data_IF_509302986980
#
_entry.id   IF_509302986980
#
_cell.length_a   1.000
_cell.length_b   1.000
_cell.length_c   1.000
_cell.angle_alpha   90.00
_cell.angle_beta   90.00
_cell.angle_gamma   90.00
#
_symmetry.space_group_name_H-M   'P 1'
#
loop_
_entity.id
_entity.type
_entity.pdbx_description
1 polymer ?
#
# COMPACT_ATOMS: atom_id res chain seq x y z
N UNK A 1 15.79 -9.32 -30.77
CA UNK A 1 14.63 -9.56 -30.06
C UNK A 1 13.67 -9.98 -31.21
N UNK A 2 12.48 -9.47 -31.90
CA UNK A 2 12.00 -9.82 -32.98
C UNK A 2 12.13 -10.79 -33.87
N UNK A 3 13.29 -11.14 -33.89
CA UNK A 3 13.95 -12.05 -34.82
C UNK A 3 13.87 -13.40 -34.15
N UNK A 4 13.26 -13.56 -33.39
CA UNK A 4 13.16 -14.44 -32.42
C UNK A 4 11.82 -14.84 -31.78
N UNK A 5 10.71 -14.22 -32.47
CA UNK A 5 9.61 -14.55 -31.82
C UNK A 5 9.31 -14.17 -30.37
N UNK A 6 10.33 -12.64 -29.83
CA UNK A 6 9.92 -12.14 -28.70
C UNK A 6 9.04 -10.67 -28.76
N UNK A 7 7.91 -10.66 -28.86
CA UNK A 7 7.44 -9.19 -29.41
C UNK A 7 6.75 -8.51 -28.18
N UNK A 8 6.39 -8.95 -27.39
CA UNK A 8 5.51 -8.74 -26.35
C UNK A 8 6.27 -9.44 -24.93
N UNK A 9 5.29 -8.69 -23.63
CA UNK A 9 6.21 -8.88 -22.44
C UNK A 9 5.57 -11.01 -21.98
N UNK A 10 4.49 -11.52 -22.76
CA UNK A 10 4.09 -12.42 -22.37
C UNK A 10 4.99 -13.61 -22.88
N UNK A 11 5.59 -12.64 -24.24
CA UNK A 11 7.14 -14.17 -24.88
C UNK A 11 7.95 -14.74 -24.12
N UNK A 12 8.35 -13.37 -23.33
CA UNK A 12 9.36 -13.48 -22.09
C UNK A 12 9.06 -14.18 -20.99
N UNK A 13 6.99 -14.27 -19.95
CA UNK A 13 7.01 -14.56 -19.39
C UNK A 13 6.81 -16.33 -19.33
N UNK A 14 6.88 -16.63 -20.57
CA UNK A 14 6.36 -18.04 -21.06
C UNK A 14 7.51 -18.79 -21.93
N UNK A 15 8.60 -17.74 -22.12
CA UNK A 15 9.73 -18.51 -22.68
C UNK A 15 10.14 -19.46 -21.65
N UNK A 16 10.60 -20.36 -22.82
CA UNK A 16 11.72 -21.71 -21.99
C UNK A 16 13.11 -21.88 -21.65
N UNK A 17 13.68 -22.02 -20.90
CA UNK A 17 15.26 -22.06 -21.32
C UNK A 17 15.24 -22.30 -22.77
N UNK A 18 15.02 -23.13 -24.20
CA UNK A 18 15.46 -23.59 -24.88
C UNK A 18 15.59 -22.19 -25.82
N UNK A 19 14.19 -21.49 -25.21
CA UNK A 19 13.90 -20.01 -26.43
C UNK A 19 14.96 -19.23 -25.90
N UNK A 20 15.29 -19.54 -25.02
CA UNK A 20 16.37 -18.28 -24.41
C UNK A 20 17.67 -18.49 -24.97
N UNK A 21 18.10 -19.89 -25.40
CA UNK A 21 19.29 -19.98 -26.28
C UNK A 21 19.33 -19.73 -27.79
N UNK A 22 18.32 -19.44 -28.06
CA UNK A 22 17.65 -19.20 -29.71
C UNK A 22 18.20 -17.60 -29.54
N UNK A 23 18.88 -16.62 -28.59
CA UNK A 23 19.29 -15.68 -28.75
C UNK A 23 21.11 -15.67 -28.80
N UNK A 24 21.65 -14.63 -29.86
CA UNK A 24 23.21 -14.39 -29.93
C UNK A 24 23.61 -14.91 -28.77
N UNK A 25 24.69 -14.73 -27.99
CA UNK A 25 25.25 -14.58 -27.10
C UNK A 25 24.91 -15.65 -26.15
N UNK A 26 23.88 -15.64 -25.93
CA UNK A 26 23.12 -16.55 -25.11
C UNK A 26 23.47 -18.26 -24.69
N UNK A 27 24.17 -18.12 -23.91
CA UNK A 27 24.93 -19.43 -23.71
C UNK A 27 24.08 -20.45 -22.57
N UNK A 28 23.98 -22.08 -22.57
CA UNK A 28 23.32 -22.93 -21.42
C UNK A 28 23.11 -22.09 -19.84
N UNK A 29 24.48 -21.21 -18.93
CA UNK A 29 24.61 -20.80 -18.05
C UNK A 29 23.60 -19.22 -17.84
N UNK A 30 23.73 -19.01 -18.54
CA UNK A 30 22.70 -17.58 -19.13
C UNK A 30 21.60 -17.73 -19.40
N UNK A 31 21.07 -18.48 -20.50
CA UNK A 31 19.68 -19.07 -20.15
C UNK A 31 19.21 -19.25 -19.11
N UNK A 32 19.55 -20.37 -18.22
CA UNK A 32 19.59 -21.26 -16.98
C UNK A 32 19.13 -19.82 -15.66
N UNK A 33 20.09 -18.69 -16.07
CA UNK A 33 19.95 -17.66 -14.86
C UNK A 33 18.62 -17.28 -15.34
N UNK A 34 18.71 -16.47 -16.44
CA UNK A 34 17.44 -15.24 -17.27
C UNK A 34 16.33 -16.29 -17.23
N UNK A 35 16.21 -17.30 -16.93
CA UNK A 35 14.86 -18.44 -17.00
C UNK A 35 14.10 -18.45 -15.42
N UNK A 36 15.35 -18.19 -14.50
CA UNK A 36 15.31 -18.93 -13.24
C UNK A 36 14.48 -16.99 -12.72
N UNK A 37 15.38 -15.98 -13.12
CA UNK A 37 15.30 -14.67 -12.88
C UNK A 37 13.60 -14.18 -13.44
N UNK A 38 13.13 -14.91 -13.86
CA UNK A 38 12.04 -14.30 -15.05
C UNK A 38 10.74 -15.32 -14.19
N UNK A 39 11.45 -16.53 -13.80
CA UNK A 39 9.94 -17.15 -13.17
C UNK A 39 9.95 -16.48 -11.82
N UNK A 40 11.13 -16.38 -10.82
CA UNK A 40 11.32 -15.84 -9.72
C UNK A 40 10.75 -14.09 -9.40
N UNK A 41 10.49 -13.61 -10.42
CA UNK A 41 9.99 -11.79 -10.95
C UNK A 41 8.83 -11.64 -11.01
N UNK A 42 7.99 -12.67 -11.48
CA UNK A 42 6.30 -13.11 -11.93
C UNK A 42 5.40 -13.68 -10.65
N UNK A 43 6.42 -14.39 -9.57
CA UNK A 43 5.62 -14.93 -8.29
C UNK A 43 5.80 -13.88 -7.65
N UNK A 44 4.76 -13.76 -7.02
CA UNK A 44 4.40 -13.04 -5.45
C UNK A 44 4.69 -11.67 -5.27
N UNK A 45 4.11 -11.06 -6.94
CA UNK A 45 4.81 -9.90 -7.03
C UNK A 45 3.99 -8.85 -5.95
N UNK A 46 4.58 -7.83 -5.82
CA UNK A 46 3.84 -6.75 -4.90
C UNK A 46 2.52 -5.86 -5.61
N UNK A 47 1.75 -6.08 -5.56
CA UNK A 47 0.83 -5.32 -6.99
C UNK A 47 1.09 -4.01 -7.59
N UNK A 48 1.50 -2.64 -6.21
CA UNK A 48 1.93 -1.82 -6.94
C UNK A 48 3.31 -1.84 -7.39
N UNK A 49 4.15 -2.74 -7.79
CA UNK A 49 5.53 -2.94 -7.89
C UNK A 49 4.41 -3.23 -9.65
N UNK A 50 3.94 -4.44 -9.88
CA UNK A 50 3.39 -4.56 -10.82
C UNK A 50 2.43 -3.79 -12.08
N UNK A 51 1.82 -2.44 -11.07
CA UNK A 51 1.20 -1.75 -11.68
C UNK A 51 2.13 -0.88 -12.33
N UNK A 52 3.05 -0.30 -11.94
CA UNK A 52 4.33 0.43 -12.48
C UNK A 52 4.91 -0.45 -13.67
N UNK A 53 4.68 -1.76 -13.51
CA UNK A 53 5.42 -2.49 -14.35
C UNK A 53 5.16 -2.58 -15.99
N UNK A 54 4.08 -2.82 -15.52
CA UNK A 54 2.61 -3.15 -16.43
C UNK A 54 2.80 -1.59 -17.39
N UNK A 55 3.23 -0.27 -17.21
CA UNK A 55 3.06 0.07 -18.15
C UNK A 55 1.73 0.67 -18.21
N UNK A 56 1.08 0.16 -17.86
CA UNK A 56 -0.83 0.26 -18.31
C UNK A 56 -1.35 1.81 -18.40
N UNK A 57 -1.00 2.90 -17.03
CA UNK A 57 -1.64 3.82 -16.59
C UNK A 57 -1.10 5.16 -16.72
N UNK A 58 0.14 4.90 -17.81
CA UNK A 58 0.94 5.86 -18.16
C UNK A 58 1.19 6.66 -17.57
N UNK A 59 1.59 8.10 -18.36
CA UNK A 59 2.62 9.08 -17.47
C UNK A 59 1.29 10.00 -16.29
N UNK A 60 2.08 9.98 -15.01
CA UNK A 60 1.71 10.68 -14.02
C UNK A 60 1.93 9.84 -12.64
N UNK A 61 1.61 8.05 -13.00
CA UNK A 61 2.00 7.27 -11.71
C UNK A 61 3.19 7.01 -11.78
N UNK A 62 3.55 5.82 -10.48
CA UNK A 62 4.61 5.02 -10.11
C UNK A 62 4.34 4.57 -8.79
N UNK A 63 5.72 3.86 -8.65
CA UNK A 63 5.47 3.01 -7.42
C UNK A 63 4.95 3.55 -6.23
N UNK A 64 4.72 4.82 -5.82
CA UNK A 64 5.04 5.46 -4.68
C UNK A 64 3.08 5.84 -4.80
N UNK A 65 2.42 6.38 -5.66
CA UNK A 65 1.05 6.50 -5.78
C UNK A 65 0.39 5.49 -6.04
N UNK A 66 0.73 4.32 -6.64
CA UNK A 66 0.36 2.99 -6.66
C UNK A 66 0.20 2.54 -5.63
N UNK A 67 1.40 2.48 -4.65
CA UNK A 67 1.27 1.89 -3.06
C UNK A 67 0.14 2.96 -2.20
N UNK A 68 -0.04 4.17 -2.52
CA UNK A 68 -0.70 4.88 -1.36
C UNK A 68 -2.11 4.58 -2.01
N UNK A 69 -2.72 4.06 -3.17
CA UNK A 69 -3.76 3.79 -3.65
C UNK A 69 -4.08 2.60 -3.20
N UNK A 70 -3.28 1.44 -2.92
CA UNK A 70 -3.69 0.26 -2.41
C UNK A 70 -3.63 0.23 -1.31
N UNK A 71 -2.64 1.11 -0.43
CA UNK A 71 -2.74 1.04 0.94
C UNK A 71 -4.21 1.52 1.61
N UNK A 72 -4.95 2.97 0.97
CA UNK A 72 -6.13 2.85 0.98
C UNK A 72 -7.26 2.39 0.82
N UNK A 73 -6.92 1.65 -0.66
CA UNK A 73 -8.13 0.34 -0.88
C UNK A 73 -7.58 -0.85 -1.63
N UNK A 74 -7.41 -1.70 -0.27
CA UNK A 74 -6.17 -2.97 -0.60
C UNK A 74 -7.31 -3.99 -1.48
N UNK A 75 -8.61 -3.95 -1.67
CA UNK A 75 -9.23 -4.80 -2.37
C UNK A 75 -9.79 -4.39 -3.80
N UNK A 76 -8.82 -3.27 -4.09
CA UNK A 76 -9.14 -2.54 -5.64
C UNK A 76 -9.23 -3.39 -6.90
N UNK A 77 -8.91 -4.60 -6.74
CA UNK A 77 -9.10 -5.39 -7.73
C UNK A 77 -10.19 -6.41 -7.68
N UNK A 78 -10.63 -6.05 -6.62
CA UNK A 78 -12.27 -7.42 -5.93
C UNK A 78 -13.32 -5.77 -6.16
N UNK A 79 -13.60 -5.05 -6.26
CA UNK A 79 -14.06 -3.98 -6.06
C UNK A 79 -15.10 -4.11 -7.19
N UNK A 80 -15.93 -4.40 -7.46
CA UNK A 80 -17.56 -4.03 -8.51
C UNK A 80 -18.16 -3.14 -7.87
N UNK A 81 -17.49 -1.73 -8.44
CA UNK A 81 -17.85 -0.37 -8.24
C UNK A 81 -17.75 0.77 -9.96
N UNK A 82 -19.13 1.39 -10.17
CA UNK A 82 -18.10 1.99 -10.96
C UNK A 82 -17.40 2.89 -11.41
N UNK A 83 -16.99 3.06 -12.83
CA UNK A 83 -15.46 3.94 -12.88
C UNK A 83 -16.02 5.74 -11.69
N UNK A 84 -16.97 6.25 -11.91
CA UNK A 84 -16.97 7.32 -11.10
C UNK A 84 -17.06 6.99 -9.36
N UNK A 85 -17.73 5.96 -9.45
CA UNK A 85 -17.53 5.59 -7.69
C UNK A 85 -15.93 5.37 -7.26
N UNK A 86 -15.45 4.78 -8.07
CA UNK A 86 -13.78 4.28 -7.79
C UNK A 86 -12.98 5.81 -7.99
N UNK A 87 -13.43 6.68 -8.81
CA UNK A 87 -12.70 7.69 -9.13
C UNK A 87 -13.30 9.03 -8.18
N UNK A 88 -13.77 8.95 -7.62
CA UNK A 88 -14.68 9.63 -6.16
C UNK A 88 -13.64 9.26 -5.08
N UNK A 89 -13.61 7.72 -4.77
CA UNK A 89 -12.80 7.14 -3.82
C UNK A 89 -11.22 7.61 -4.03
N UNK A 90 -10.20 7.83 -4.66
CA UNK A 90 -8.94 7.65 -5.50
C UNK A 90 -8.78 9.15 -5.06
N UNK A 91 -10.06 10.73 -5.13
CA UNK A 91 -9.44 11.49 -5.04
C UNK A 91 -9.99 12.07 -3.94
N UNK A 92 -10.42 11.37 -2.94
CA UNK A 92 -10.60 11.53 -1.35
C UNK A 92 -8.53 11.12 -1.09
N UNK A 93 -8.38 10.82 -1.49
CA UNK A 93 -6.91 10.48 -1.31
C UNK A 93 -5.74 11.59 -1.72
N UNK A 94 -5.15 12.10 -0.74
CA UNK A 94 -4.43 13.28 -0.97
C UNK A 94 -3.56 13.08 -2.19
N UNK A 95 -3.72 14.00 -3.30
CA UNK A 95 -2.56 14.08 -4.03
C UNK A 95 -2.88 13.41 -5.74
N UNK A 96 -4.57 12.84 -5.59
CA UNK A 96 -5.19 12.50 -6.62
C UNK A 96 -5.89 12.85 -7.55
N UNK A 97 -6.29 14.24 -6.96
CA UNK A 97 -7.53 14.91 -7.51
C UNK A 97 -7.02 15.51 -9.26
N UNK A 98 -6.48 15.18 -9.94
CA UNK A 98 -5.90 15.60 -11.37
C UNK A 98 -5.82 13.85 -12.02
N UNK A 99 -5.55 12.91 -11.06
CA UNK A 99 -5.28 11.78 -11.81
C UNK A 99 -6.13 10.38 -11.11
N UNK A 100 -7.29 10.65 -10.67
CA UNK A 100 -8.15 9.58 -10.24
C UNK A 100 -8.75 9.20 -11.54
N UNK A 101 -9.52 10.18 -12.06
CA UNK A 101 -10.37 9.32 -13.38
C UNK A 101 -9.32 8.86 -14.71
N UNK A 102 -7.91 9.41 -14.63
CA UNK A 102 -7.05 8.41 -15.17
C UNK A 102 -6.80 7.22 -14.95
N UNK A 103 -6.41 6.99 -13.21
CA UNK A 103 -6.09 5.60 -12.92
C UNK A 103 -7.81 4.56 -13.04
N UNK A 104 -8.65 5.23 -13.01
CA UNK A 104 -10.00 4.82 -12.75
C UNK A 104 -10.14 3.90 -13.89
N UNK A 105 -10.21 4.58 -15.37
CA UNK A 105 -10.36 4.22 -16.70
C UNK A 105 -9.10 3.18 -16.99
N UNK A 106 -8.59 3.02 -16.40
CA UNK A 106 -7.22 1.93 -17.08
C UNK A 106 -7.26 0.89 -15.90
N UNK A 107 -7.72 1.16 -14.89
CA UNK A 107 -7.90 -0.12 -13.95
C UNK A 107 -8.68 -1.62 -14.96
N UNK A 108 -9.23 -0.91 -15.98
CA UNK A 108 -10.26 -2.94 -16.37
C UNK A 108 -9.40 -2.91 -17.10
N UNK A 109 -8.45 -2.11 -17.67
CA UNK A 109 -7.40 -3.30 -18.82
C UNK A 109 -6.01 -3.78 -17.92
N UNK A 110 -5.92 -2.94 -16.92
CA UNK A 110 -4.60 -3.91 -16.27
C UNK A 110 -5.48 -4.84 -15.43
N UNK A 111 -6.88 -5.46 -15.05
CA UNK A 111 -7.43 -6.71 -15.46
C UNK A 111 -7.56 -7.70 -15.65
N UNK A 112 -7.71 -6.82 -17.12
CA UNK A 112 -7.67 -7.88 -18.35
C UNK A 112 -6.10 -8.46 -18.49
N UNK A 113 -4.91 -7.60 -18.34
CA UNK A 113 -3.92 -8.03 -18.30
C UNK A 113 -3.24 -8.41 -17.17
N UNK A 114 -3.84 -9.03 -16.05
CA UNK A 114 -3.62 -10.27 -15.23
C UNK A 114 -4.49 -11.29 -15.41
N UNK A 115 -5.50 -11.11 -16.16
CA UNK A 115 -6.33 -12.38 -16.66
C UNK A 115 -5.19 -13.38 -17.61
N UNK A 116 -5.11 -12.25 -18.35
CA UNK A 116 -4.62 -12.62 -19.75
C UNK A 116 -2.82 -13.78 -19.68
N UNK A 117 -2.30 -13.04 -18.15
CA UNK A 117 -0.92 -13.82 -17.52
C UNK A 117 -1.19 -14.67 -16.08
N UNK A 118 -1.69 -15.40 -16.25
CA UNK A 118 -2.23 -16.37 -15.30
C UNK A 118 -1.10 -16.53 -14.34
N UNK A 119 0.38 -16.97 -15.06
CA UNK A 119 1.63 -17.09 -14.19
C UNK A 119 1.85 -15.80 -13.41
N UNK A 120 1.60 -15.13 -13.58
CA UNK A 120 1.71 -14.00 -12.96
C UNK A 120 1.33 -14.09 -11.43
N UNK A 121 1.99 -13.71 -9.68
CA UNK A 121 1.23 -14.03 -8.84
C UNK A 121 1.26 -12.57 -8.38
N UNK A 122 0.47 -12.19 -7.74
CA UNK A 122 0.23 -10.98 -6.82
C UNK A 122 0.55 -11.30 -5.41
N UNK A 123 1.52 -10.47 -4.83
CA UNK A 123 1.50 -11.05 -3.13
C UNK A 123 0.35 -10.52 -2.58
N UNK A 124 -0.57 -11.33 -2.08
CA UNK A 124 -1.75 -11.39 -1.28
C UNK A 124 -0.58 -11.24 0.28
N UNK A 125 -1.26 -9.36 0.12
CA UNK A 125 -0.83 -8.87 1.82
C UNK A 125 -2.10 -9.46 2.54
N UNK A 126 -1.85 -10.42 3.56
CA UNK A 126 -3.05 -10.51 4.20
C UNK A 126 -3.69 -9.28 4.34
N UNK A 127 -5.27 -9.27 4.30
CA UNK A 127 -5.94 -7.97 4.42
C UNK A 127 -5.86 -8.04 6.20
N UNK A 128 -4.78 -7.59 6.82
CA UNK A 128 -4.85 -7.67 8.72
C UNK A 128 -5.84 -5.86 8.18
N UNK A 129 -7.05 -6.20 7.47
CA UNK A 129 -8.06 -5.83 8.34
C UNK A 129 -8.19 -6.03 9.57
N UNK A 130 -7.53 -6.37 10.62
CA UNK A 130 -8.03 -6.11 12.16
C UNK A 130 -9.16 -5.19 12.13
N UNK A 131 -10.13 -6.15 12.07
CA UNK A 131 -11.51 -5.26 12.58
C UNK A 131 -10.84 -4.13 12.95
N UNK A 132 -11.22 -3.14 12.43
CA UNK A 132 -10.79 -1.97 13.49
C UNK A 132 -11.96 -1.85 14.52
N UNK A 133 -11.43 -2.91 15.61
CA UNK A 133 -12.37 -2.59 16.90
C UNK A 133 -12.11 -1.09 17.08
N UNK A 134 -13.70 -0.60 17.02
CA UNK A 134 -13.95 1.22 16.80
C UNK A 134 -13.89 1.07 19.01
N UNK A 135 -13.17 0.17 19.24
CA UNK A 135 -13.15 0.44 20.81
C UNK A 135 -12.35 1.80 21.40
N UNK A 136 -12.12 2.57 20.69
CA UNK A 136 -11.18 3.73 20.79
C UNK A 136 -11.88 4.74 19.90
N UNK A 137 -12.92 4.82 19.58
CA UNK A 137 -13.88 6.11 19.00
C UNK A 137 -13.90 6.84 19.51
N UNK A 138 -13.66 8.22 19.03
CA UNK A 138 -13.62 9.17 19.64
C UNK A 138 -12.86 9.49 21.09
N UNK A 139 -12.01 8.56 20.81
CA UNK A 139 -11.11 8.52 22.10
C UNK A 139 -9.36 9.54 21.51
N UNK A 140 -9.35 10.59 22.01
CA UNK A 140 -8.23 11.58 21.62
C UNK A 140 -6.66 11.70 22.60
N UNK A 141 -5.97 10.83 22.41
CA UNK A 141 -4.75 10.55 23.23
C UNK A 141 -3.72 11.26 23.11
N UNK A 142 -2.96 12.30 24.20
CA UNK A 142 -1.87 12.97 23.90
C UNK A 142 -0.75 12.12 24.71
N UNK A 143 0.32 12.04 24.26
CA UNK A 143 1.89 11.48 25.06
C UNK A 143 2.63 12.81 25.36
N UNK A 144 3.29 12.29 26.40
CA UNK A 144 4.15 12.99 26.73
C UNK A 144 5.12 12.58 27.89
N UNK A 145 6.02 13.08 27.48
CA UNK A 145 7.50 12.34 27.97
C UNK A 145 7.86 10.71 27.64
N UNK A 146 6.71 10.07 26.56
CA UNK A 146 6.95 9.22 26.50
C UNK A 146 7.01 9.11 24.88
N UNK A 147 7.67 8.09 23.58
CA UNK A 147 7.52 7.86 22.30
C UNK A 147 7.41 6.55 22.65
N UNK A 148 5.81 5.67 21.95
CA UNK A 148 5.79 4.69 21.87
C UNK A 148 5.31 4.12 20.79
N UNK A 149 5.72 3.52 19.34
CA UNK A 149 5.30 3.58 18.58
C UNK A 149 4.16 2.54 18.19
N UNK A 150 4.56 1.38 19.06
CA UNK A 150 3.74 0.49 18.82
C UNK A 150 2.33 0.89 19.36
N UNK A 151 2.31 1.07 20.93
CA UNK A 151 1.37 2.16 21.15
C UNK A 151 0.43 2.75 20.47
N UNK A 152 1.13 3.68 20.13
CA UNK A 152 0.47 4.88 19.36
C UNK A 152 -0.36 3.83 17.51
N UNK A 153 0.79 3.08 16.87
CA UNK A 153 -0.48 2.38 16.02
C UNK A 153 -1.71 1.56 16.34
N UNK A 154 -1.38 1.15 17.74
CA UNK A 154 -2.23 0.23 18.36
C UNK A 154 -4.01 1.40 18.74
N UNK A 155 -3.52 2.71 18.84
CA UNK A 155 -4.50 3.48 19.25
C UNK A 155 -5.11 3.83 18.13
N UNK A 156 -4.35 3.69 16.70
CA UNK A 156 -5.11 4.28 15.79
C UNK A 156 -5.51 3.24 14.81
N UNK A 157 -5.07 2.02 14.79
CA UNK A 157 -5.40 0.71 14.55
C UNK A 157 -7.24 0.40 15.78
N UNK A 158 -7.57 0.98 16.58
CA UNK A 158 -8.68 0.79 17.38
C UNK A 158 -9.49 1.81 17.02
N UNK A 159 -8.86 3.15 16.38
CA UNK A 159 -10.05 4.14 15.64
C UNK A 159 -9.67 5.38 17.07
N UNK A 160 -8.64 5.58 17.57
CA UNK A 160 -8.37 6.32 18.21
C UNK A 160 -7.54 7.57 17.85
N UNK A 161 -7.42 8.63 17.94
CA UNK A 161 -7.13 9.86 17.75
C UNK A 161 -5.43 10.43 18.50
N UNK A 162 -4.93 10.62 17.54
CA UNK A 162 -3.46 10.66 18.22
C UNK A 162 -3.44 12.56 18.42
N UNK A 163 -3.03 13.08 19.26
CA UNK A 163 -2.61 14.54 19.45
C UNK A 163 -1.52 15.26 19.96
N UNK A 164 -1.40 15.83 18.88
CA UNK A 164 0.57 16.39 19.44
C UNK A 164 0.39 17.06 20.42
N UNK A 165 -0.88 18.32 20.01
CA UNK A 165 -0.89 19.11 21.53
C UNK A 165 -1.79 19.13 22.24
N UNK A 166 -1.91 19.85 23.39
CA UNK A 166 -2.92 19.66 24.54
C UNK A 166 -3.92 20.76 23.74
N UNK A 167 -5.08 19.69 23.77
CA UNK A 167 -6.52 20.73 23.37
C UNK A 167 -7.85 20.32 23.98
N UNK A 168 -8.71 21.35 24.31
CA UNK A 168 -10.12 20.73 24.51
C UNK A 168 -10.80 19.35 24.22
N UNK A 169 -10.16 18.39 23.16
CA UNK A 169 -10.65 17.47 22.81
C UNK A 169 -9.89 16.08 22.95
N UNK A 170 -8.48 16.61 23.66
CA UNK A 170 -7.76 15.42 24.62
C UNK A 170 -8.88 14.85 25.41
N UNK A 171 -8.90 13.32 25.96
CA UNK A 171 -9.77 12.46 26.59
C UNK A 171 -8.86 12.04 27.13
N UNK A 172 -7.65 11.72 27.13
CA UNK A 172 -6.28 10.84 27.72
C UNK A 172 -5.04 11.22 28.02
N UNK A 173 -4.38 11.32 28.46
CA UNK A 173 -2.61 11.28 28.65
C UNK A 173 -2.13 10.61 28.96
N UNK A 174 -1.12 10.23 27.92
CA UNK A 174 -0.02 8.82 28.16
C UNK A 174 1.44 9.30 28.16
N UNK A 175 1.90 9.55 29.91
CA UNK A 175 3.03 10.25 29.65
C UNK A 175 4.38 9.10 30.63
N UNK A 176 5.18 9.10 30.13
CA UNK A 176 6.65 8.52 30.88
C UNK A 176 6.69 8.18 32.14
N UNK A 177 5.91 9.77 32.64
CA UNK A 177 6.16 10.04 34.56
C UNK A 177 5.22 10.82 34.84
N UNK A 178 4.14 10.07 35.60
CA UNK A 178 3.15 10.61 35.94
C UNK A 178 2.67 11.91 37.12
N UNK A 179 3.88 12.10 37.57
CA UNK A 179 4.49 13.12 38.52
C UNK A 179 5.26 14.12 37.90
N UNK A 180 6.06 13.80 36.77
CA UNK A 180 6.68 15.24 36.05
C UNK A 180 5.50 16.61 35.82
N UNK A 181 6.13 17.57 36.45
CA UNK A 181 6.15 19.19 36.02
C UNK A 181 5.48 19.32 34.59
N UNK A 182 5.47 18.77 33.73
CA UNK A 182 5.59 19.26 32.17
C UNK A 182 3.87 19.95 32.35
N UNK A 183 3.91 20.67 31.37
CA UNK A 183 2.94 21.98 31.31
C UNK A 183 1.28 21.11 30.64
N UNK A 184 1.92 19.94 30.27
CA UNK A 184 0.68 19.21 29.84
C UNK A 184 0.17 18.67 31.25
N UNK A 185 0.79 18.20 31.66
CA UNK A 185 0.48 17.32 33.07
C UNK A 185 -0.07 18.23 33.91
N UNK A 186 0.07 19.47 34.34
CA UNK A 186 -0.40 20.72 35.08
C UNK A 186 -2.22 20.71 34.37
N UNK A 187 -2.00 21.06 32.74
CA UNK A 187 -3.23 21.16 32.66
C UNK A 187 -4.43 20.29 32.53
N UNK A 188 -3.41 18.69 31.79
CA UNK A 188 -4.20 17.47 32.42
C UNK A 188 -5.09 17.43 34.04
N UNK A 189 -4.61 17.65 34.87
CA UNK A 189 -4.73 17.60 36.40
C UNK A 189 -5.60 19.19 36.48
N UNK A 190 -5.51 19.95 35.89
CA UNK A 190 -6.67 20.74 36.26
C UNK A 190 -7.91 21.15 35.50
N UNK A 191 -7.60 19.97 34.44
CA UNK A 191 -9.45 19.97 33.37
C UNK A 191 -9.46 18.38 33.75
N UNK A 192 -9.44 17.89 34.74
CA UNK A 192 -9.59 16.47 35.42
C UNK A 192 -9.41 15.24 34.06
N UNK A 193 -8.40 15.44 33.05
CA UNK A 193 -8.39 14.59 32.17
C UNK A 193 -7.44 13.31 32.49
N UNK A 194 -7.88 12.10 32.47
CA UNK A 194 -6.87 10.54 32.92
C UNK A 194 -5.39 10.64 32.49
N UNK A 195 -4.36 10.90 33.32
CA UNK A 195 -3.02 10.45 33.04
C UNK A 195 -2.66 8.93 33.14
N UNK A 196 -2.40 8.22 32.34
CA UNK A 196 -1.50 6.80 32.29
C UNK A 196 -0.23 6.70 32.11
N UNK A 197 0.56 5.82 32.52
CA UNK A 197 1.49 5.75 32.08
C UNK A 197 1.89 4.29 31.78
#
# INVERSE_FOLDING_TARGET
>A
MVENGFNNINDFINASQEDLLKFDGIKEKLASKLYTNIQLSIKNVPLHNLMDASNLFGIGFGRKKFKLIIDNIPNILELDISEDELTEQIENIPGFKTTASKFSKHLPMFKHFLNEHPKITIQIKPNNKRKRSNSLNHINVLFTGVRDKSLSNHIIEHGGILSETFNKNVNVIIAGDVNSNSNKIKKAKKNNIPIMS
#
